data_IF_731087220472
#
_entry.id   IF_731087220472
#
_cell.length_a   1.000
_cell.length_b   1.000
_cell.length_c   1.000
_cell.angle_alpha   90.00
_cell.angle_beta   90.00
_cell.angle_gamma   90.00
#
_symmetry.space_group_name_H-M   'P 1'
#
loop_
_entity.id
_entity.type
_entity.pdbx_description
1 polymer ?
#
# COMPACT_ATOMS: atom_id res chain seq x y z
N UNK A 1 13.70 -25.29 11.80
CA UNK A 1 14.02 -23.63 11.35
C UNK A 1 12.72 -23.09 11.97
N UNK A 2 13.16 -22.11 12.10
CA UNK A 2 12.27 -21.11 12.57
C UNK A 2 11.11 -20.19 11.67
N UNK A 3 9.57 -20.37 11.60
CA UNK A 3 8.83 -20.16 10.84
C UNK A 3 8.63 -18.27 11.00
N UNK A 4 9.32 -18.29 11.80
CA UNK A 4 9.72 -16.34 11.50
C UNK A 4 10.30 -15.66 10.14
N UNK A 5 9.05 -14.95 10.13
CA UNK A 5 9.24 -13.65 8.53
C UNK A 5 11.06 -13.45 8.83
N UNK A 6 11.65 -13.61 8.04
CA UNK A 6 13.06 -12.74 8.61
C UNK A 6 12.90 -11.09 7.87
N UNK A 7 13.32 -10.80 9.40
CA UNK A 7 13.13 -9.14 9.65
C UNK A 7 15.02 -8.38 9.41
N UNK A 8 15.29 -7.42 8.54
CA UNK A 8 16.07 -6.53 8.14
C UNK A 8 16.52 -5.72 7.94
N UNK A 9 17.57 -5.20 8.89
CA UNK A 9 17.66 -3.67 8.87
C UNK A 9 18.18 -3.23 7.11
N UNK A 10 17.35 -2.45 6.93
CA UNK A 10 17.34 -1.43 5.35
C UNK A 10 18.98 -0.81 5.46
N UNK A 11 19.24 0.27 6.71
CA UNK A 11 20.06 1.01 6.36
C UNK A 11 21.64 -0.22 6.42
N UNK A 12 21.32 -1.35 7.24
CA UNK A 12 22.70 -1.93 6.81
C UNK A 12 23.19 -2.68 5.53
N UNK A 13 21.73 -2.82 4.48
CA UNK A 13 21.86 -3.44 3.36
C UNK A 13 21.95 -2.49 2.40
N UNK A 14 22.17 -1.16 2.75
CA UNK A 14 21.91 -0.02 2.17
C UNK A 14 23.48 0.26 2.19
N UNK A 15 24.49 0.07 3.01
CA UNK A 15 25.73 0.56 3.76
C UNK A 15 26.36 -0.72 2.66
N UNK A 16 25.74 -2.21 1.80
CA UNK A 16 26.51 -2.95 1.34
C UNK A 16 26.96 -4.35 2.56
N UNK A 17 26.73 -4.20 3.31
CA UNK A 17 26.90 -5.10 4.81
C UNK A 17 26.85 -6.52 4.32
N UNK A 18 27.81 -7.49 3.97
CA UNK A 18 27.51 -8.38 3.67
C UNK A 18 27.22 -9.60 4.36
N UNK A 19 26.49 -9.29 4.99
CA UNK A 19 26.11 -10.29 5.88
C UNK A 19 24.73 -10.42 6.18
N UNK A 20 24.17 -8.95 6.07
CA UNK A 20 22.55 -8.33 5.44
C UNK A 20 22.19 -8.54 4.49
N UNK A 21 22.79 -8.54 3.19
CA UNK A 21 23.15 -8.54 1.89
C UNK A 21 22.47 -10.08 1.81
N UNK A 22 23.37 -11.08 2.41
CA UNK A 22 23.38 -12.51 2.22
C UNK A 22 21.94 -13.03 2.94
N UNK A 23 21.87 -12.36 4.44
CA UNK A 23 20.18 -12.84 4.70
C UNK A 23 18.90 -12.24 3.78
N UNK A 24 19.33 -11.28 3.04
CA UNK A 24 18.12 -10.49 2.23
C UNK A 24 18.07 -11.95 1.07
N UNK A 25 19.42 -12.38 0.46
CA UNK A 25 18.93 -13.27 -0.85
C UNK A 25 18.57 -14.19 -0.24
N UNK A 26 18.89 -14.97 1.30
CA UNK A 26 18.43 -16.21 2.03
C UNK A 26 16.46 -16.13 2.34
N UNK A 27 16.47 -14.52 2.70
CA UNK A 27 15.13 -14.42 2.92
C UNK A 27 14.21 -14.39 1.27
N UNK A 28 15.18 -14.16 0.40
CA UNK A 28 14.15 -13.99 -1.11
C UNK A 28 13.93 -15.26 -1.46
N UNK A 29 15.20 -16.22 -1.65
CA UNK A 29 15.36 -17.49 -2.14
C UNK A 29 13.87 -18.36 -0.96
N UNK A 30 14.36 -18.56 -0.25
CA UNK A 30 13.93 -20.01 1.21
C UNK A 30 12.39 -19.08 1.83
N UNK A 31 11.83 -17.99 1.86
CA UNK A 31 10.47 -17.46 2.48
C UNK A 31 10.19 -16.57 0.89
N UNK A 32 10.72 -16.35 0.11
CA UNK A 32 9.95 -15.22 -0.68
C UNK A 32 9.19 -13.70 -0.06
N UNK A 33 9.50 -13.93 1.05
CA UNK A 33 9.50 -12.44 1.31
C UNK A 33 9.80 -12.00 2.91
N UNK A 34 10.29 -10.66 3.23
CA UNK A 34 10.48 -10.41 4.33
C UNK A 34 10.18 -9.11 5.12
N UNK A 35 10.73 -8.53 6.57
CA UNK A 35 10.45 -7.37 6.86
C UNK A 35 11.46 -6.75 6.39
N UNK A 36 11.14 -5.20 6.64
CA UNK A 36 12.60 -4.30 7.10
C UNK A 36 12.36 -3.50 7.67
N UNK A 37 13.01 -3.18 8.89
CA UNK A 37 13.32 -1.83 9.67
C UNK A 37 13.93 -0.74 9.15
N UNK A 38 14.56 0.41 10.03
CA UNK A 38 15.32 1.39 9.78
C UNK A 38 14.67 1.86 8.09
N UNK A 39 13.35 1.88 7.49
CA UNK A 39 13.07 2.40 6.57
C UNK A 39 13.33 3.80 6.05
N UNK A 40 13.21 4.34 7.39
CA UNK A 40 13.08 5.77 7.23
C UNK A 40 11.76 6.30 6.81
N UNK A 41 10.78 5.09 6.64
CA UNK A 41 9.31 5.72 6.77
C UNK A 41 8.41 6.89 7.69
N UNK A 42 8.24 7.91 8.31
CA UNK A 42 7.88 8.64 9.14
C UNK A 42 6.44 7.75 10.23
N UNK A 43 6.47 7.53 11.18
CA UNK A 43 5.30 6.82 11.90
C UNK A 43 4.25 7.87 12.11
N UNK A 44 4.53 9.38 12.14
CA UNK A 44 3.46 10.56 11.76
C UNK A 44 2.85 10.29 10.71
N UNK A 45 3.53 10.10 9.57
CA UNK A 45 2.27 9.82 8.07
C UNK A 45 1.72 8.33 8.21
N UNK A 46 2.50 7.38 8.82
CA UNK A 46 1.69 5.99 8.88
C UNK A 46 0.40 6.49 9.95
N UNK A 47 0.49 6.85 11.02
CA UNK A 47 -0.11 7.38 12.61
C UNK A 47 -1.46 8.29 11.38
N UNK A 48 -1.31 9.40 10.70
CA UNK A 48 -1.97 10.42 10.11
C UNK A 48 -2.91 9.01 9.00
N UNK A 49 -2.49 8.46 8.20
CA UNK A 49 -3.23 7.80 7.48
C UNK A 49 -3.84 6.95 7.91
N UNK A 50 -3.39 5.95 8.93
CA UNK A 50 -4.24 5.24 9.65
C UNK A 50 -6.07 5.79 10.72
N UNK A 51 -5.54 7.36 10.48
CA UNK A 51 -6.57 8.40 11.58
C UNK A 51 -7.13 8.55 10.14
N UNK A 52 -7.04 8.77 8.66
CA UNK A 52 -7.33 9.16 8.49
C UNK A 52 -8.40 7.98 7.17
N UNK A 53 -7.73 7.04 7.20
CA UNK A 53 -8.50 5.70 7.02
C UNK A 53 -9.62 5.24 7.83
N UNK A 54 -9.25 5.38 8.86
CA UNK A 54 -10.65 5.32 10.37
C UNK A 54 -11.51 6.06 9.66
N UNK A 55 -11.12 7.22 9.57
CA UNK A 55 -12.37 8.55 9.61
C UNK A 55 -13.35 8.29 8.21
N UNK A 56 -12.67 7.45 7.08
CA UNK A 56 -13.17 7.22 5.45
C UNK A 56 -14.04 5.98 6.37
N UNK A 57 -13.72 4.95 7.08
CA UNK A 57 -14.51 3.51 6.86
C UNK A 57 -15.80 4.04 7.91
N UNK A 58 -15.68 4.67 8.86
CA UNK A 58 -16.42 5.07 10.01
C UNK A 58 -17.89 6.44 8.83
N UNK A 59 -17.35 6.53 7.93
CA UNK A 59 -18.23 7.16 7.16
C UNK A 59 -19.74 6.18 6.63
N UNK A 60 -20.91 6.43 6.56
CA UNK A 60 -22.01 5.85 6.32
C UNK A 60 -21.92 5.27 5.16
N UNK A 61 -22.47 3.96 4.77
CA UNK A 61 -22.45 3.34 3.55
C UNK A 61 -22.58 4.24 2.30
N UNK A 62 -23.68 4.90 2.14
CA UNK A 62 -23.84 5.53 1.03
C UNK A 62 -23.16 6.66 0.78
N UNK A 63 -22.38 7.12 1.68
CA UNK A 63 -21.54 8.02 1.70
C UNK A 63 -20.27 7.65 0.70
N UNK A 64 -19.67 6.72 1.54
CA UNK A 64 -18.61 5.75 0.99
C UNK A 64 -19.10 4.88 -0.45
N UNK A 65 -20.03 5.07 -0.60
CA UNK A 65 -20.30 4.15 -2.13
C UNK A 65 -20.24 5.15 -3.45
N UNK A 66 -20.19 6.34 -2.51
CA UNK A 66 -20.06 7.74 -4.05
C UNK A 66 -18.66 7.37 -4.59
N UNK A 67 -17.85 7.03 -3.79
CA UNK A 67 -16.58 6.88 -4.10
C UNK A 67 -16.16 5.66 -4.57
N UNK A 68 -17.39 4.63 -4.89
CA UNK A 68 -16.47 3.40 -5.37
C UNK A 68 -16.40 3.62 -7.16
N UNK A 69 -15.37 3.31 -7.64
CA UNK A 69 -14.56 3.41 -8.46
C UNK A 69 -15.25 2.13 -10.00
N UNK A 70 -16.50 2.03 -10.19
CA UNK A 70 -17.47 1.17 -11.24
C UNK A 70 -16.29 1.53 -12.48
N UNK A 71 -16.27 2.46 -13.01
CA UNK A 71 -15.26 2.88 -14.07
C UNK A 71 -14.19 2.43 -14.05
N UNK A 72 -13.29 2.05 -12.94
CA UNK A 72 -11.58 2.01 -12.85
C UNK A 72 -11.83 0.37 -12.86
N UNK A 73 -12.79 -0.04 -12.81
CA UNK A 73 -13.01 -1.68 -12.14
C UNK A 73 -11.92 -2.42 -10.76
N UNK A 74 -12.32 -1.04 -9.99
CA UNK A 74 -11.65 -1.56 -8.84
C UNK A 74 -10.36 -0.94 -8.61
N UNK A 75 -9.69 -0.40 -9.59
CA UNK A 75 -8.62 0.57 -9.62
C UNK A 75 -8.01 1.64 -8.91
N UNK A 76 -8.71 2.45 -8.51
CA UNK A 76 -8.49 3.30 -7.55
C UNK A 76 -10.19 3.49 -6.60
N UNK A 77 -10.07 4.22 -5.47
CA UNK A 77 -11.62 4.32 -4.24
C UNK A 77 -11.39 2.97 -4.04
N UNK A 78 -12.90 3.49 -3.36
CA UNK A 78 -13.30 2.52 -2.65
C UNK A 78 -14.20 0.99 -3.39
N UNK A 79 -14.29 0.25 -2.34
CA UNK A 79 -14.97 -1.30 -3.04
C UNK A 79 -15.78 -1.96 -2.18
N UNK A 80 -16.59 -1.59 -1.85
CA UNK A 80 -17.71 -2.21 -0.92
C UNK A 80 -17.71 -3.99 -0.52
N UNK A 81 -18.10 -4.32 0.36
CA UNK A 81 -18.33 -5.54 0.93
C UNK A 81 -19.18 -6.47 0.22
N UNK A 82 -18.93 -7.79 -0.69
CA UNK A 82 -19.71 -8.42 -1.02
C UNK A 82 -19.77 -8.26 -2.75
N UNK A 83 -18.30 -7.93 -3.32
CA UNK A 83 -18.23 -7.56 -4.86
C UNK A 83 -17.04 -7.76 -5.24
N UNK A 84 -16.10 -8.41 -4.68
CA UNK A 84 -15.01 -9.27 -4.36
C UNK A 84 -14.92 -11.15 -4.24
N UNK A 85 -15.00 -12.00 -5.27
CA UNK A 85 -14.88 -13.13 -4.68
C UNK A 85 -13.66 -13.89 -5.10
N UNK A 86 -13.42 -14.87 -4.05
CA UNK A 86 -12.30 -15.30 -4.55
C UNK A 86 -12.45 -16.32 -5.92
N UNK A 87 -11.15 -16.97 -6.21
CA UNK A 87 -11.28 -17.83 -7.69
C UNK A 87 -11.51 -18.66 -6.98
N UNK A 88 -12.81 -19.53 -7.51
CA UNK A 88 -13.08 -21.09 -7.10
C UNK A 88 -13.98 -20.78 -5.69
N UNK A 89 -14.06 -19.89 -5.80
CA UNK A 89 -15.15 -19.47 -4.78
C UNK A 89 -16.93 -18.90 -4.80
N UNK A 90 -18.25 -19.46 -4.50
CA UNK A 90 -19.11 -18.91 -4.68
C UNK A 90 -19.80 -17.92 -4.03
N UNK A 91 -19.36 -17.53 -2.45
CA UNK A 91 -19.34 -16.28 -1.93
C UNK A 91 -18.48 -15.47 -1.44
N UNK A 92 -18.97 -14.01 -1.68
CA UNK A 92 -18.40 -12.85 -2.00
C UNK A 92 -17.78 -12.67 -0.48
N UNK A 93 -16.09 -11.58 -0.53
CA UNK A 93 -15.85 -11.33 0.54
C UNK A 93 -16.18 -10.29 0.99
N UNK A 94 -16.84 -10.68 3.00
CA UNK A 94 -17.30 -9.47 3.48
C UNK A 94 -16.22 -8.36 4.05
N UNK A 95 -15.25 -8.39 3.13
CA UNK A 95 -13.96 -7.11 3.19
C UNK A 95 -14.48 -6.06 2.64
N UNK A 96 -14.58 -4.32 2.79
CA UNK A 96 -14.50 -3.37 2.08
C UNK A 96 -12.78 -2.69 2.08
N UNK A 97 -12.84 -2.06 0.86
CA UNK A 97 -11.27 -1.56 1.40
C UNK A 97 -11.18 -0.36 0.45
N UNK A 98 -9.97 0.28 0.07
CA UNK A 98 -9.76 1.01 -0.72
C UNK A 98 -8.47 1.62 -1.38
N UNK A 99 -8.67 1.66 -2.78
CA UNK A 99 -7.31 1.74 -3.82
C UNK A 99 -6.88 2.97 -3.77
N UNK A 100 -5.65 3.19 -3.72
CA UNK A 100 -4.94 4.56 -3.40
C UNK A 100 -3.72 4.35 -4.79
N UNK A 101 -3.78 4.81 -5.82
CA UNK A 101 -2.04 4.99 -6.21
C UNK A 101 -1.55 6.00 -6.54
N UNK A 102 -0.15 6.05 -7.76
CA UNK A 102 0.38 7.36 -7.56
C UNK A 102 -0.47 8.57 -7.62
N UNK A 103 -0.37 9.88 -7.71
CA UNK A 103 -0.13 11.21 -8.44
C UNK A 103 -0.16 11.10 -9.59
N UNK A 104 -0.91 10.88 -10.57
CA UNK A 104 -0.49 11.17 -12.12
C UNK A 104 -0.31 12.18 -12.76
N UNK A 105 0.80 11.83 -13.60
CA UNK A 105 1.00 13.69 -14.09
C UNK A 105 1.60 13.15 -15.69
N UNK A 106 1.92 13.98 -16.82
CA UNK A 106 2.25 13.92 -17.79
C UNK A 106 3.15 12.62 -18.19
N UNK A 107 3.40 11.73 -17.32
CA UNK A 107 4.59 11.02 -17.51
C UNK A 107 3.62 9.45 -17.43
N UNK A 108 2.56 9.73 -17.05
CA UNK A 108 1.62 8.44 -17.41
C UNK A 108 0.42 8.32 -18.29
N UNK A 109 0.27 6.79 -18.11
CA UNK A 109 -0.67 6.28 -19.44
C UNK A 109 -1.96 7.11 -18.98
N UNK A 110 -2.60 8.18 -20.13
CA UNK A 110 -3.84 8.19 -20.26
C UNK A 110 -5.02 7.62 -19.53
N UNK A 111 -5.31 6.30 -19.83
CA UNK A 111 -5.69 5.32 -19.35
C UNK A 111 -5.96 4.92 -17.55
N UNK A 112 -4.50 5.17 -16.65
CA UNK A 112 -4.39 4.76 -15.19
C UNK A 112 -5.73 6.56 -15.00
N UNK A 113 -6.02 6.00 -13.74
CA UNK A 113 -7.53 7.13 -13.46
C UNK A 113 -6.56 7.26 -11.89
N UNK A 114 -7.18 9.11 -11.80
CA UNK A 114 -6.47 9.89 -11.05
C UNK A 114 -6.99 9.01 -9.64
N UNK A 115 -6.44 9.35 -8.47
CA UNK A 115 -7.25 9.00 -7.37
C UNK A 115 -8.36 10.17 -6.94
N UNK A 116 -9.47 9.58 -5.98
CA UNK A 116 -10.23 10.51 -5.95
C UNK A 116 -10.21 11.21 -4.64
N UNK A 117 -10.91 12.40 -4.92
CA UNK A 117 -10.65 12.96 -3.25
C UNK A 117 -12.26 13.08 -2.79
N UNK A 118 -12.19 12.58 -1.14
CA UNK A 118 -12.95 12.91 -0.24
C UNK A 118 -13.02 13.92 0.17
N UNK A 119 -14.17 14.04 0.24
CA UNK A 119 -14.90 15.38 0.60
C UNK A 119 -14.73 15.65 2.29
N UNK A 120 -15.02 14.61 2.78
CA UNK A 120 -15.43 14.37 4.20
C UNK A 120 -14.36 14.00 4.82
N UNK A 121 -13.36 14.02 4.34
CA UNK A 121 -11.60 14.04 5.17
C UNK A 121 -11.17 14.12 4.07
N UNK A 122 -10.62 15.59 4.52
CA UNK A 122 -9.81 16.68 3.39
C UNK A 122 -8.31 16.26 3.41
N UNK A 123 -8.03 15.69 4.60
CA UNK A 123 -6.39 15.35 4.18
C UNK A 123 -6.30 13.65 3.86
N UNK A 124 -7.68 13.00 3.74
CA UNK A 124 -6.76 11.94 2.96
C UNK A 124 -6.28 12.13 2.12
N UNK A 125 -6.13 12.41 0.71
CA UNK A 125 -5.18 12.29 -0.42
C UNK A 125 -3.63 12.81 0.66
N UNK A 126 -3.50 14.28 0.82
CA UNK A 126 -2.18 14.45 1.19
C UNK A 126 -1.65 12.91 1.77
N UNK A 127 -2.11 13.14 3.17
CA UNK A 127 -1.30 11.82 3.30
C UNK A 127 -1.02 10.82 2.89
N UNK A 128 -1.79 10.28 1.70
CA UNK A 128 -2.07 8.68 1.26
C UNK A 128 -1.27 8.95 -0.01
N UNK A 129 -1.21 10.56 -0.88
CA UNK A 129 -0.55 10.74 -1.98
C UNK A 129 1.26 10.60 -1.39
N UNK A 130 1.50 11.18 -0.48
CA UNK A 130 2.94 11.21 0.67
C UNK A 130 3.19 10.06 1.31
N UNK A 131 2.03 8.79 1.34
CA UNK A 131 2.68 7.91 1.69
C UNK A 131 2.97 7.22 0.46
N UNK A 132 2.07 6.85 -0.47
CA UNK A 132 2.27 6.21 -1.92
C UNK A 132 4.13 6.09 -2.02
N UNK A 133 4.02 7.86 -2.28
CA UNK A 133 5.91 8.63 -2.32
C UNK A 133 6.75 8.12 -1.64
N UNK A 134 6.92 8.08 -0.91
CA UNK A 134 7.66 7.06 0.18
C UNK A 134 7.70 6.07 -0.20
N UNK A 135 6.57 5.34 0.30
CA UNK A 135 6.98 3.66 0.06
C UNK A 135 7.46 3.18 -1.53
N UNK A 136 7.38 4.01 -2.65
CA UNK A 136 7.62 3.92 -3.98
C UNK A 136 9.77 4.00 -3.89
N UNK A 137 9.86 5.42 -2.98
CA UNK A 137 11.11 5.56 -3.05
C UNK A 137 12.22 4.25 -2.11
N UNK A 138 11.40 3.78 -0.66
CA UNK A 138 11.91 3.14 -0.37
C UNK A 138 11.90 1.26 -1.44
N UNK A 139 10.91 1.17 -1.71
CA UNK A 139 10.71 -0.04 -2.72
C UNK A 139 11.85 0.23 -4.01
N UNK A 140 11.45 1.12 -4.22
CA UNK A 140 12.88 1.34 -5.45
C UNK A 140 14.33 1.30 -4.99
N UNK A 141 14.69 1.61 -3.77
CA UNK A 141 15.95 1.33 -2.94
C UNK A 141 16.52 0.18 -2.82
N UNK A 142 14.70 -0.89 -2.14
CA UNK A 142 15.17 -2.33 -2.13
C UNK A 142 15.44 -3.19 -3.06
N UNK A 143 15.05 -2.73 -4.08
CA UNK A 143 15.07 -3.39 -5.67
C UNK A 143 16.68 -2.99 -6.19
N UNK A 144 17.02 -1.64 -5.80
CA UNK A 144 18.80 -1.29 -6.33
C UNK A 144 19.67 -1.88 -5.82
N UNK A 145 19.69 -3.12 -4.67
CA UNK A 145 20.64 -3.80 -4.29
C UNK A 145 20.12 -5.23 -4.06
N UNK A 146 18.98 -5.60 -4.64
CA UNK A 146 18.60 -7.22 -5.16
C UNK A 146 19.35 -7.70 -6.21
#
# INVERSE_FOLDING_TARGET
MSNLIPELSFKEIEKGDSHSIKLLKDALSNHGFFSITEHGLSQDLVNNCYKSSKAFFDLDYEIKNTYSSVGSKGARGYTPKGIETAVGEKIADQKEFWHHGPVIDDTYDDKIPQNLNIAQVPEFNKYFDNLYKELHKIGSRVLSVI
#
